data_IF_825521403390
#
_entry.id   IF_825521403390
#
_cell.length_a   1.000
_cell.length_b   1.000
_cell.length_c   1.000
_cell.angle_alpha   90.00
_cell.angle_beta   90.00
_cell.angle_gamma   90.00
#
_symmetry.space_group_name_H-M   'P 1'
#
loop_
_entity.id
_entity.type
_entity.pdbx_description
1 polymer ?
#
# COMPACT_ATOMS: atom_id res chain seq x y z
N UNK A 1 43.72 15.28 40.85
CA UNK A 1 44.21 14.16 39.83
C UNK A 1 43.19 13.81 38.75
N UNK A 2 42.15 14.30 38.12
CA UNK A 2 41.63 13.69 36.60
C UNK A 2 41.48 12.36 36.71
N UNK A 3 40.34 11.67 37.27
CA UNK A 3 39.97 10.27 36.84
C UNK A 3 39.34 10.73 35.36
N UNK A 4 39.79 10.10 34.47
CA UNK A 4 39.04 10.26 33.03
C UNK A 4 38.25 9.16 32.86
N UNK A 5 36.75 8.97 32.79
CA UNK A 5 35.99 8.18 32.29
C UNK A 5 36.24 7.67 30.74
N UNK A 6 35.84 6.56 30.54
CA UNK A 6 36.22 6.14 29.25
C UNK A 6 34.75 6.77 28.81
N UNK A 7 35.13 7.35 27.24
CA UNK A 7 34.56 7.72 26.08
C UNK A 7 33.69 6.61 25.68
N UNK A 8 31.74 6.71 25.94
CA UNK A 8 31.10 5.28 25.57
C UNK A 8 31.34 5.03 24.19
N UNK A 9 31.27 3.60 23.36
CA UNK A 9 31.15 3.83 22.29
C UNK A 9 30.14 3.86 21.96
N UNK A 10 30.13 5.13 20.97
CA UNK A 10 29.08 4.93 20.10
C UNK A 10 28.24 4.05 19.55
N UNK A 11 27.10 3.60 19.26
CA UNK A 11 26.95 2.56 17.79
C UNK A 11 26.76 3.95 16.67
N UNK A 12 27.37 2.97 15.82
CA UNK A 12 27.26 3.57 14.24
C UNK A 12 26.07 4.11 13.95
N UNK A 13 25.44 5.17 13.32
CA UNK A 13 24.41 5.20 12.88
C UNK A 13 23.22 4.45 12.06
N UNK A 14 22.30 3.91 12.44
CA UNK A 14 21.94 2.73 11.30
C UNK A 14 21.62 2.98 10.00
N UNK A 15 22.59 3.03 9.01
CA UNK A 15 22.92 2.36 7.82
C UNK A 15 22.36 1.86 7.33
N UNK A 16 21.06 1.75 6.61
CA UNK A 16 20.18 0.92 6.12
C UNK A 16 20.98 0.17 4.83
N UNK A 17 21.46 -1.14 5.11
CA UNK A 17 21.65 -1.74 4.18
C UNK A 17 20.56 -1.64 3.11
N UNK A 18 20.79 -1.48 1.88
CA UNK A 18 19.55 -1.55 0.78
C UNK A 18 19.89 -3.33 0.45
N UNK A 19 18.36 -3.49 0.94
CA UNK A 19 18.42 -5.36 0.79
C UNK A 19 18.19 -5.35 -0.81
N UNK A 20 19.66 -6.74 -0.47
CA UNK A 20 20.22 -7.04 -1.85
C UNK A 20 19.12 -7.97 -2.80
N UNK A 21 19.06 -7.98 -3.79
CA UNK A 21 17.55 -8.42 -4.83
C UNK A 21 17.86 -9.88 -4.19
N UNK A 22 16.95 -10.76 -4.05
CA UNK A 22 17.44 -12.56 -3.82
C UNK A 22 17.83 -12.90 -5.00
N UNK A 23 18.54 -13.57 -5.42
CA UNK A 23 19.18 -13.84 -6.71
C UNK A 23 18.58 -15.90 -6.83
N UNK A 24 17.54 -15.51 -7.41
CA UNK A 24 16.84 -16.85 -7.72
C UNK A 24 17.01 -17.73 -8.95
N UNK A 25 18.03 -18.52 -8.68
CA UNK A 25 18.05 -19.21 -10.06
C UNK A 25 17.96 -19.40 -10.80
N UNK A 26 19.37 -19.17 -11.54
CA UNK A 26 19.48 -19.82 -13.62
C UNK A 26 19.66 -21.09 -13.62
N UNK A 27 18.44 -21.66 -14.61
CA UNK A 27 19.02 -23.07 -15.13
C UNK A 27 19.68 -22.84 -16.99
N UNK A 28 20.60 -23.38 -16.93
CA UNK A 28 21.93 -22.59 -17.88
C UNK A 28 22.51 -23.74 -18.50
N UNK A 29 21.58 -24.53 -19.48
CA UNK A 29 22.99 -25.64 -20.10
C UNK A 29 23.45 -24.83 -20.55
N UNK A 30 24.76 -25.14 -20.70
CA UNK A 30 26.00 -24.36 -21.72
C UNK A 30 26.72 -25.43 -22.36
N UNK A 31 27.57 -24.80 -23.39
CA UNK A 31 28.05 -25.41 -24.35
C UNK A 31 28.59 -24.58 -25.31
N UNK A 32 30.19 -24.01 -25.61
CA UNK A 32 30.58 -23.67 -26.54
C UNK A 32 30.58 -21.94 -26.86
N UNK A 33 31.32 -21.38 -27.51
CA UNK A 33 33.46 -20.93 -27.16
C UNK A 33 33.37 -19.66 -27.08
N UNK A 34 35.16 -19.86 -27.71
CA UNK A 34 35.87 -18.39 -27.48
C UNK A 34 35.40 -17.62 -28.29
N UNK A 35 35.07 -15.69 -28.85
CA UNK A 35 35.61 -14.91 -29.44
C UNK A 35 35.77 -13.79 -28.92
N UNK A 36 36.66 -12.47 -28.99
CA UNK A 36 37.21 -11.69 -28.74
C UNK A 36 36.25 -10.64 -27.40
N UNK A 37 36.47 -10.33 -26.79
CA UNK A 37 36.36 -9.01 -26.06
C UNK A 37 35.33 -8.17 -26.06
N UNK A 38 34.33 -8.67 -25.32
CA UNK A 38 32.95 -7.98 -24.60
C UNK A 38 32.91 -7.51 -23.26
N UNK A 39 33.38 -7.08 -22.77
CA UNK A 39 32.37 -6.33 -21.73
C UNK A 39 31.10 -6.48 -21.34
N UNK A 40 30.26 -7.40 -21.50
CA UNK A 40 29.02 -7.05 -20.93
C UNK A 40 29.09 -6.62 -19.84
N UNK A 41 29.04 -4.91 -20.03
CA UNK A 41 28.46 -4.31 -18.42
C UNK A 41 26.90 -4.97 -17.88
N UNK A 42 27.15 -5.21 -16.48
CA UNK A 42 25.76 -6.29 -16.16
C UNK A 42 24.19 -5.12 -16.63
N UNK A 43 23.26 -5.62 -17.59
CA UNK A 43 22.35 -4.66 -18.08
C UNK A 43 21.84 -5.06 -16.55
N UNK A 44 22.09 -3.60 -15.98
CA UNK A 44 20.96 -2.95 -14.58
C UNK A 44 19.75 -2.45 -14.98
N UNK A 45 19.31 -3.69 -14.57
CA UNK A 45 17.87 -3.47 -14.86
C UNK A 45 17.04 -2.50 -13.45
N UNK A 46 17.33 -1.47 -13.36
CA UNK A 46 16.31 -0.78 -12.71
C UNK A 46 15.16 -0.50 -13.37
N UNK A 47 14.55 -1.55 -11.99
CA UNK A 47 12.89 -1.50 -11.50
C UNK A 47 12.98 0.35 -11.99
N UNK A 48 12.13 0.82 -12.69
CA UNK A 48 12.16 2.09 -13.03
C UNK A 48 10.70 2.59 -11.81
N UNK A 49 11.21 3.45 -11.01
CA UNK A 49 10.20 4.00 -9.68
C UNK A 49 8.89 4.93 -10.76
N UNK A 50 8.15 4.20 -10.73
CA UNK A 50 7.02 4.40 -11.06
C UNK A 50 5.95 5.37 -10.24
N UNK A 51 4.67 6.13 -10.60
CA UNK A 51 3.59 6.07 -10.07
C UNK A 51 2.33 5.76 -10.88
N UNK A 52 1.95 4.22 -9.90
CA UNK A 52 0.61 3.82 -9.91
C UNK A 52 -0.78 4.23 -9.52
N UNK A 53 -1.66 5.27 -10.51
CA UNK A 53 -2.72 5.57 -10.01
C UNK A 53 -3.65 4.65 -9.74
N UNK A 54 -4.03 4.77 -8.52
CA UNK A 54 -5.81 3.66 -7.94
C UNK A 54 -6.94 3.81 -8.74
N UNK A 55 -7.14 4.46 -9.63
CA UNK A 55 -8.27 4.90 -10.75
C UNK A 55 -9.61 5.85 -9.33
N UNK A 56 -10.62 5.62 -9.85
CA UNK A 56 -11.67 6.07 -8.79
C UNK A 56 -12.84 4.61 -9.57
N UNK A 57 -13.77 5.17 -8.27
CA UNK A 57 -14.81 4.17 -8.50
C UNK A 57 -15.76 4.66 -9.82
N UNK A 58 -17.03 3.76 -10.48
CA UNK A 58 -17.25 3.71 -11.64
C UNK A 58 -18.26 4.87 -11.19
N UNK A 59 -18.27 5.88 -12.07
CA UNK A 59 -19.11 7.39 -11.93
C UNK A 59 -18.44 8.37 -11.17
N UNK A 60 -17.21 8.07 -10.08
CA UNK A 60 -16.61 8.78 -9.32
C UNK A 60 -15.84 9.94 -10.42
N UNK A 61 -15.66 11.17 -10.22
CA UNK A 61 -14.45 12.17 -10.41
C UNK A 61 -13.10 11.95 -10.32
N UNK A 62 -12.92 11.79 -8.36
CA UNK A 62 -12.08 11.80 -7.98
C UNK A 62 -11.44 10.88 -6.79
N UNK A 63 -10.49 10.31 -6.40
CA UNK A 63 -10.45 9.33 -5.23
C UNK A 63 -9.28 10.08 -3.93
N UNK A 64 -8.81 9.03 -2.76
CA UNK A 64 -7.98 9.79 -1.95
C UNK A 64 -7.62 8.13 -1.36
N UNK A 65 -6.68 7.81 -1.32
CA UNK A 65 -5.83 6.46 -0.22
C UNK A 65 -5.69 7.38 1.38
N UNK A 66 -6.37 6.68 2.12
CA UNK A 66 -6.10 7.04 3.46
C UNK A 66 -5.35 6.21 4.55
N UNK A 67 -5.90 4.92 3.96
CA UNK A 67 -5.12 3.70 4.70
C UNK A 67 -4.66 2.66 4.08
N UNK A 68 -3.57 2.20 4.44
CA UNK A 68 -2.50 1.26 3.83
C UNK A 68 -1.99 -0.27 4.77
N UNK A 69 -2.65 -1.30 4.13
CA UNK A 69 -2.18 -2.71 4.59
C UNK A 69 -0.88 -2.29 5.05
N UNK A 70 -0.58 -3.02 6.24
CA UNK A 70 1.79 -2.92 6.82
C UNK A 70 2.33 -4.10 5.70
N UNK A 71 1.46 -4.69 4.56
CA UNK A 71 2.16 -6.03 3.67
C UNK A 71 2.39 -4.92 2.68
N UNK A 72 1.73 -4.02 2.42
CA UNK A 72 1.46 -3.03 1.33
C UNK A 72 0.56 -3.27 0.04
N UNK A 73 -0.53 -4.28 0.08
CA UNK A 73 -1.36 -4.84 -0.86
C UNK A 73 -2.85 -4.20 -0.95
N UNK A 74 -3.39 -3.46 0.44
CA UNK A 74 -4.20 -3.32 0.49
C UNK A 74 -4.47 -1.72 0.70
N UNK A 75 -4.93 -0.38 0.04
CA UNK A 75 -5.83 0.49 0.20
C UNK A 75 -7.04 0.57 0.40
N UNK A 76 -7.19 1.27 1.94
CA UNK A 76 -8.77 1.94 1.95
C UNK A 76 -8.51 3.42 1.78
N UNK A 77 -9.79 4.10 1.74
CA UNK A 77 -9.84 5.34 1.10
C UNK A 77 -11.57 5.90 1.06
N UNK A 78 -11.32 7.10 0.35
CA UNK A 78 -12.47 7.54 -0.09
C UNK A 78 -12.20 7.94 -2.02
N UNK A 79 -13.36 7.37 -2.49
CA UNK A 79 -13.88 8.23 -3.97
C UNK A 79 -14.80 8.80 -3.86
N UNK A 80 -14.63 10.07 -4.79
CA UNK A 80 -16.16 11.34 -4.54
C UNK A 80 -16.94 11.58 -5.90
N UNK A 81 -18.17 11.16 -5.26
CA UNK A 81 -18.93 11.93 -6.82
C UNK A 81 -18.68 13.36 -7.83
N UNK A 82 -19.98 13.65 -8.59
CA UNK A 82 -19.38 15.17 -8.57
C UNK A 82 -19.96 16.27 -7.96
N UNK A 83 -20.50 15.63 -6.58
CA UNK A 83 -21.08 16.51 -6.03
C UNK A 83 -19.82 16.46 -4.83
N UNK A 84 -19.04 16.13 -4.67
CA UNK A 84 -17.92 15.69 -3.72
C UNK A 84 -18.82 14.67 -2.27
N UNK A 85 -19.22 13.85 -2.70
CA UNK A 85 -20.20 13.09 -1.80
C UNK A 85 -18.93 11.61 -1.85
N UNK A 86 -18.81 11.42 -0.06
CA UNK A 86 -17.49 10.40 -0.20
C UNK A 86 -18.08 8.62 -0.62
N UNK A 87 -17.33 7.65 -1.49
CA UNK A 87 -18.01 6.58 -1.24
C UNK A 87 -16.35 5.32 -0.60
N UNK A 88 -16.60 4.83 0.44
CA UNK A 88 -15.95 4.33 1.24
C UNK A 88 -15.03 3.13 0.20
N UNK A 89 -13.98 3.04 -0.45
CA UNK A 89 -13.50 2.01 -0.96
C UNK A 89 -12.38 0.93 -0.39
N UNK A 90 -11.97 -0.36 -0.89
CA UNK A 90 -10.78 -1.14 -1.06
C UNK A 90 -10.41 -1.32 -2.18
N UNK A 91 -8.89 -0.81 -2.70
CA UNK A 91 -7.75 -1.60 -3.72
C UNK A 91 -7.22 -2.22 -3.55
N UNK A 92 -7.04 -3.46 -4.34
CA UNK A 92 -6.00 -4.23 -4.02
C UNK A 92 -5.51 -4.52 -5.80
N UNK A 93 -4.10 -4.79 -5.79
CA UNK A 93 -3.67 -4.68 -7.16
C UNK A 93 -4.52 -5.55 -8.61
N UNK A 94 -5.34 -6.78 -7.42
CA UNK A 94 -5.75 -7.97 -8.69
C UNK A 94 -7.53 -7.74 -8.63
N UNK A 95 -7.90 -6.85 -7.92
CA UNK A 95 -9.61 -6.27 -8.25
C UNK A 95 -9.85 -4.79 -8.75
N UNK A 96 -8.37 -3.75 -8.67
CA UNK A 96 -8.68 -3.26 -8.74
C UNK A 96 -9.81 -1.80 -7.41
N UNK A 97 -10.11 -0.97 -7.25
CA UNK A 97 -10.74 -0.33 -6.86
C UNK A 97 -12.62 -0.57 -6.59
N UNK A 98 -12.74 -0.99 -5.62
CA UNK A 98 -13.87 -2.07 -4.89
C UNK A 98 -14.79 -1.66 -3.64
N UNK A 99 -15.83 -0.86 -4.44
CA UNK A 99 -16.67 0.10 -3.01
C UNK A 99 -16.63 -0.70 -1.63
N UNK A 100 -16.80 -0.82 -0.68
CA UNK A 100 -16.81 -1.21 0.26
C UNK A 100 -18.74 -1.62 0.50
N UNK A 101 -19.22 -1.12 -0.40
CA UNK A 101 -20.80 -1.57 -0.51
C UNK A 101 -21.43 -0.36 0.38
N UNK A 102 -22.78 -0.11 1.04
CA UNK A 102 -23.56 0.80 1.66
C UNK A 102 -23.51 0.68 2.92
N UNK A 103 -23.26 2.14 3.66
CA UNK A 103 -22.96 2.06 5.06
C UNK A 103 -24.08 1.77 5.66
N UNK A 104 -24.33 1.82 7.01
CA UNK A 104 -25.88 1.27 7.55
C UNK A 104 -26.53 1.93 6.88
N UNK A 105 -28.09 2.05 7.48
CA UNK A 105 -29.23 2.48 7.02
C UNK A 105 -29.39 3.34 7.09
N UNK A 106 -29.59 4.67 6.59
CA UNK A 106 -29.73 5.87 6.55
C UNK A 106 -28.64 6.93 6.11
N UNK A 107 -26.98 6.05 6.32
CA UNK A 107 -26.17 6.81 5.93
C UNK A 107 -25.56 6.92 4.42
N UNK A 108 -25.60 7.59 3.76
CA UNK A 108 -25.15 7.52 1.77
C UNK A 108 -24.07 7.88 1.95
N UNK A 109 -23.03 8.19 2.65
CA UNK A 109 -21.53 8.31 2.45
C UNK A 109 -20.67 8.02 3.19
N UNK A 110 -19.57 7.38 2.93
CA UNK A 110 -18.89 6.56 3.99
C UNK A 110 -16.87 6.87 3.31
N UNK A 111 -16.54 6.92 4.43
CA UNK A 111 -14.54 6.89 4.16
C UNK A 111 -14.41 6.08 5.00
N UNK A 112 -13.16 5.22 4.10
CA UNK A 112 -12.37 4.37 5.00
C UNK A 112 -10.92 4.86 5.56
N UNK A 113 -10.85 4.75 7.37
CA UNK A 113 -10.02 5.10 7.54
C UNK A 113 -8.75 4.61 8.14
N UNK A 114 -8.77 3.14 8.49
CA UNK A 114 -7.43 2.60 8.86
C UNK A 114 -8.27 0.83 8.35
N UNK A 115 -7.29 0.47 7.96
CA UNK A 115 -6.79 -1.11 7.83
C UNK A 115 -5.99 -1.86 8.75
N UNK A 116 -6.12 -3.35 8.85
CA UNK A 116 -5.33 -4.14 9.62
C UNK A 116 -4.07 -4.74 9.02
N UNK A 117 -3.32 -5.23 9.35
CA UNK A 117 -1.67 -6.14 8.69
C UNK A 117 -2.31 -6.30 7.33
N UNK A 118 -3.22 -6.95 7.51
CA UNK A 118 -3.31 -8.00 6.16
C UNK A 118 -4.75 -7.33 5.10
N UNK A 119 -4.98 -6.06 5.36
CA UNK A 119 -6.12 -5.72 4.87
C UNK A 119 -7.60 -6.44 4.81
N UNK A 120 -7.60 -7.10 5.73
CA UNK A 120 -8.83 -8.11 5.62
C UNK A 120 -9.84 -7.57 6.42
N UNK A 121 -9.82 -6.61 7.37
CA UNK A 121 -10.13 -5.50 8.16
C UNK A 121 -10.09 -4.40 7.71
N UNK A 122 -10.95 -3.45 7.55
CA UNK A 122 -11.48 -1.95 7.10
C UNK A 122 -12.17 -0.98 8.29
N UNK A 123 -11.84 0.09 8.88
CA UNK A 123 -13.00 0.44 9.73
C UNK A 123 -12.70 1.94 9.40
N UNK A 124 -13.88 2.82 9.39
CA UNK A 124 -14.36 4.21 8.84
C UNK A 124 -15.44 4.88 9.33
N UNK A 125 -15.79 5.96 8.89
CA UNK A 125 -16.99 6.61 9.36
C UNK A 125 -17.86 6.76 7.85
N UNK A 126 -19.27 6.56 8.94
CA UNK A 126 -20.52 6.48 8.05
C UNK A 126 -21.33 7.90 7.79
N UNK A 127 -21.59 9.15 6.96
CA UNK A 127 -22.28 10.00 7.11
C UNK A 127 -22.99 10.34 6.97
N UNK A 128 -23.73 11.07 7.29
CA UNK A 128 -25.51 11.55 6.99
C UNK A 128 -25.50 12.99 7.83
N UNK A 129 -25.45 14.18 7.03
CA UNK A 129 -25.10 15.45 7.58
C UNK A 129 -24.37 15.79 8.40
N UNK A 130 -24.42 15.69 9.96
CA UNK A 130 -23.73 16.39 10.82
C UNK A 130 -23.65 15.00 11.69
N UNK A 131 -24.17 14.01 11.36
CA UNK A 131 -24.02 12.70 12.01
C UNK A 131 -23.09 11.56 11.86
N UNK A 132 -22.82 10.66 12.13
CA UNK A 132 -21.25 10.07 11.94
C UNK A 132 -21.15 8.61 13.13
N UNK A 133 -21.27 7.62 12.02
CA UNK A 133 -21.21 5.86 12.87
C UNK A 133 -20.23 5.59 12.28
N UNK A 134 -19.31 5.27 13.42
CA UNK A 134 -17.51 3.89 12.86
C UNK A 134 -18.68 3.12 12.12
N UNK A 135 -18.12 2.53 11.39
CA UNK A 135 -18.12 0.93 10.79
C UNK A 135 -16.92 0.50 10.92
N UNK A 136 -17.28 -1.10 11.01
CA UNK A 136 -16.45 -2.12 11.09
C UNK A 136 -16.58 -2.62 9.56
N UNK A 137 -15.97 -3.34 8.70
CA UNK A 137 -15.96 -4.04 6.96
C UNK A 137 -15.00 -4.98 6.78
N UNK A 138 -15.57 -6.20 7.10
CA UNK A 138 -15.00 -7.16 6.07
C UNK A 138 -15.39 -7.91 4.52
N UNK A 139 -14.76 -8.54 3.46
CA UNK A 139 -15.36 -9.56 3.01
C UNK A 139 -16.25 -10.12 2.78
N UNK A 140 -16.45 -10.80 3.92
CA UNK A 140 -17.25 -12.22 4.38
C UNK A 140 -18.90 -11.41 4.89
N UNK A 141 -18.47 -9.77 5.49
CA UNK A 141 -19.51 -9.89 6.10
C UNK A 141 -20.40 -8.06 5.56
N UNK A 142 -19.14 -7.56 4.94
CA UNK A 142 -19.83 -6.15 4.48
C UNK A 142 -19.52 -5.41 5.60
N UNK A 143 -20.64 -4.42 5.86
CA UNK A 143 -20.28 -2.92 6.25
C UNK A 143 -20.94 -3.17 7.80
N UNK A 144 -20.36 -3.66 9.14
CA UNK A 144 -21.10 -3.74 10.21
C UNK A 144 -21.41 -2.73 11.26
N UNK A 145 -21.72 -2.52 12.52
CA UNK A 145 -21.51 -1.25 13.39
C UNK A 145 -21.03 -2.06 14.17
#
# INVERSE_FOLDING_TARGET
>A
MNSWSSPQQLDPPLVWEKTSCPRSLFCACAVALFATGWFLAPANASCPVSFQGLGQLPGDVASQGLALSNDGRVVGGASFDASGAPHAFRWTAETGMVALGAPPPGFPNSVALATNRNGSVIVGIALFFDERVAFRWTEATGCSV
#
